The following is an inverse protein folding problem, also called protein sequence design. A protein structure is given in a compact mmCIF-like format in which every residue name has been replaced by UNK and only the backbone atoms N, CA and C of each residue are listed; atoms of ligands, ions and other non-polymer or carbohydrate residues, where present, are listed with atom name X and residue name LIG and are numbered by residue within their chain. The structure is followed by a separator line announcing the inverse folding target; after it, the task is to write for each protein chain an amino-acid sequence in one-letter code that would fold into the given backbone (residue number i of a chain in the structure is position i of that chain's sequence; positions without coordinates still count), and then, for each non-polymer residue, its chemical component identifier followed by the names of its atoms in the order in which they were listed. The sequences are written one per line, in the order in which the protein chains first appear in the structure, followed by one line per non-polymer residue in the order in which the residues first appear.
data_IF_166965982770
#
_entry.id   IF_166965982770
#
_cell.length_a   1.000
_cell.length_b   1.000
_cell.length_c   1.000
_cell.angle_alpha   90.00
_cell.angle_beta   90.00
_cell.angle_gamma   90.00
#
_symmetry.space_group_name_H-M   'P 1'
#
loop_
_entity.id
_entity.type
_entity.pdbx_description
1 polymer ?
#
# COMPACT_ATOMS: atom_id res chain seq x y z
N UNK A 1 -3.97 15.08 -26.27
CA UNK A 1 -5.56 14.78 -26.11
C UNK A 1 -5.33 13.69 -25.25
N UNK A 2 -5.89 13.92 -24.14
CA UNK A 2 -6.03 13.42 -22.63
C UNK A 2 -7.40 13.86 -22.71
N UNK A 3 -8.79 12.72 -22.55
CA UNK A 3 -10.12 13.32 -22.40
C UNK A 3 -10.90 12.98 -21.24
N UNK A 4 -10.88 14.41 -21.23
CA UNK A 4 -11.32 15.20 -19.77
C UNK A 4 -12.93 14.51 -19.58
N UNK A 5 -13.19 13.73 -19.48
CA UNK A 5 -14.48 12.99 -18.70
C UNK A 5 -14.87 14.21 -17.83
N UNK A 6 -15.53 15.58 -18.20
CA UNK A 6 -16.23 16.64 -17.46
C UNK A 6 -17.48 15.73 -16.57
N UNK A 7 -17.16 14.89 -15.41
CA UNK A 7 -18.23 14.32 -14.52
C UNK A 7 -18.65 15.69 -13.54
N UNK A 8 -19.38 16.65 -14.01
CA UNK A 8 -20.38 17.55 -13.48
C UNK A 8 -21.14 17.25 -12.34
N UNK A 9 -20.98 17.40 -10.80
CA UNK A 9 -21.78 17.23 -9.53
C UNK A 9 -23.11 17.99 -9.94
N UNK A 10 -24.02 17.29 -10.17
CA UNK A 10 -25.24 17.88 -10.12
C UNK A 10 -25.69 18.10 -8.86
N UNK A 11 -25.26 18.75 -7.83
CA UNK A 11 -26.46 19.48 -7.19
C UNK A 11 -26.72 18.19 -5.76
N UNK A 12 -25.94 18.20 -5.13
CA UNK A 12 -26.19 16.96 -3.80
C UNK A 12 -27.52 17.92 -2.93
N UNK A 13 -28.73 17.51 -3.82
CA UNK A 13 -29.54 17.93 -2.90
C UNK A 13 -29.68 17.31 -1.24
N UNK A 14 -29.62 18.10 0.13
CA UNK A 14 -29.69 17.88 1.02
C UNK A 14 -31.21 16.77 1.48
N UNK A 15 -30.76 15.99 1.02
CA UNK A 15 -32.24 15.05 1.32
C UNK A 15 -31.78 14.08 2.69
N UNK A 16 -33.17 15.08 3.88
CA UNK A 16 -33.24 14.45 4.65
C UNK A 16 -33.40 12.71 4.26
N UNK A 17 -32.67 12.15 4.71
CA UNK A 17 -32.65 10.54 4.62
C UNK A 17 -32.67 9.55 5.98
N UNK A 18 -34.29 9.69 6.11
CA UNK A 18 -34.87 8.54 7.42
C UNK A 18 -33.51 7.53 8.10
N UNK A 19 -33.67 7.19 8.91
CA UNK A 19 -32.80 6.24 9.70
C UNK A 19 -32.84 5.03 8.97
N UNK A 20 -31.85 4.44 8.65
CA UNK A 20 -31.41 2.92 8.11
C UNK A 20 -30.61 2.65 9.24
N UNK A 21 -30.87 1.73 10.32
CA UNK A 21 -30.25 1.32 11.65
C UNK A 21 -30.07 -0.09 11.21
N UNK A 22 -29.20 -0.55 10.22
CA UNK A 22 -29.18 -1.81 9.92
C UNK A 22 -27.54 -2.43 9.86
N UNK A 23 -27.49 -3.31 10.59
CA UNK A 23 -25.80 -3.89 10.77
C UNK A 23 -26.73 -5.40 10.11
N UNK A 24 -25.55 -5.79 8.53
CA UNK A 24 -26.44 -6.43 7.69
C UNK A 24 -25.11 -7.66 7.90
N UNK A 25 -25.43 -8.99 8.05
CA UNK A 25 -24.48 -9.89 8.05
C UNK A 25 -24.74 -11.10 7.05
N UNK A 26 -23.85 -11.54 6.82
CA UNK A 26 -23.16 -12.27 5.59
C UNK A 26 -22.64 -13.38 5.35
N UNK A 27 -22.33 -14.20 5.59
CA UNK A 27 -21.20 -15.49 5.99
C UNK A 27 -20.33 -14.97 7.00
N UNK A 28 -20.90 -14.91 8.23
CA UNK A 28 -20.63 -14.64 9.73
C UNK A 28 -19.91 -13.43 9.45
N UNK A 29 -19.51 -12.87 8.25
CA UNK A 29 -19.09 -10.95 7.99
C UNK A 29 -20.40 -10.14 8.57
N UNK A 30 -20.18 -9.08 9.74
CA UNK A 30 -20.97 -8.03 9.74
C UNK A 30 -20.38 -6.74 9.11
N UNK A 31 -21.62 -6.38 7.95
CA UNK A 31 -21.44 -4.52 7.80
C UNK A 31 -22.29 -3.84 8.71
N UNK A 32 -21.35 -2.69 9.28
CA UNK A 32 -21.61 -1.58 9.53
C UNK A 32 -21.17 0.17 9.23
N UNK A 33 -22.57 0.53 9.04
CA UNK A 33 -22.27 1.96 8.51
C UNK A 33 -22.36 3.00 9.52
N UNK A 34 -21.43 3.85 9.53
CA UNK A 34 -21.18 4.90 10.82
C UNK A 34 -22.30 5.78 10.87
N UNK A 35 -22.81 6.28 11.67
CA UNK A 35 -24.06 6.81 12.01
C UNK A 35 -23.76 8.07 12.96
N UNK A 36 -22.41 8.26 13.70
CA UNK A 36 -21.87 9.31 14.19
C UNK A 36 -20.80 8.86 15.12
N UNK A 37 -20.23 10.13 15.35
CA UNK A 37 -18.93 9.62 15.89
C UNK A 37 -19.03 10.75 17.14
N UNK A 38 -18.66 9.71 18.26
CA UNK A 38 -19.03 9.89 19.81
C UNK A 38 -18.08 10.56 19.94
N UNK A 39 -16.70 10.56 19.73
CA UNK A 39 -15.14 11.19 19.78
C UNK A 39 -14.28 11.00 18.75
N UNK A 40 -13.46 11.90 18.20
CA UNK A 40 -13.09 11.70 17.40
C UNK A 40 -12.07 10.71 17.97
N UNK A 41 -10.85 10.26 17.27
CA UNK A 41 -9.57 9.62 17.27
C UNK A 41 -8.62 11.19 17.32
N UNK A 42 -7.57 11.00 17.53
CA UNK A 42 -6.51 12.41 17.93
C UNK A 42 -5.85 12.56 16.56
N UNK A 43 -5.47 11.15 15.55
CA UNK A 43 -5.26 11.55 14.92
C UNK A 43 -6.01 11.49 12.86
N UNK A 44 -7.15 11.90 13.82
CA UNK A 44 -8.36 12.33 12.05
C UNK A 44 -7.91 13.38 11.62
N UNK A 45 -7.54 13.46 10.46
CA UNK A 45 -7.91 14.68 9.70
C UNK A 45 -8.68 14.36 8.42
N UNK A 46 -8.72 15.64 8.08
CA UNK A 46 -9.43 15.56 6.41
C UNK A 46 -8.97 15.18 5.30
N UNK A 47 -9.68 14.57 4.88
CA UNK A 47 -9.03 13.77 3.57
C UNK A 47 -9.33 14.44 2.53
N UNK A 48 -7.75 14.73 2.22
CA UNK A 48 -7.49 15.63 0.84
C UNK A 48 -8.53 15.14 -0.77
N UNK A 49 -8.99 13.84 -0.81
CA UNK A 49 -9.97 13.09 -2.14
C UNK A 49 -10.99 13.46 -1.34
N UNK A 50 -11.86 14.39 -2.19
CA UNK A 50 -13.62 14.36 -2.71
C UNK A 50 -14.64 13.29 -2.10
N UNK A 51 -13.86 11.96 -2.75
CA UNK A 51 -13.95 11.02 -3.40
C UNK A 51 -13.77 10.04 -2.02
N UNK A 52 -13.36 10.47 -0.92
CA UNK A 52 -12.74 9.06 -0.19
C UNK A 52 -14.05 8.41 0.83
N UNK A 53 -15.26 8.84 0.56
CA UNK A 53 -16.55 8.45 1.28
C UNK A 53 -17.29 7.36 0.71
N UNK A 54 -16.90 7.43 -0.80
CA UNK A 54 -17.45 6.16 -1.43
C UNK A 54 -16.19 5.57 -2.20
N UNK A 55 -14.73 6.25 -2.47
CA UNK A 55 -13.82 5.65 -3.33
C UNK A 55 -13.58 4.55 -2.42
N UNK A 56 -12.76 2.74 -2.89
CA UNK A 56 -12.83 1.93 -1.94
C UNK A 56 -10.66 2.32 -2.43
N UNK A 57 -9.99 3.26 -2.82
CA UNK A 57 -8.68 3.18 -2.90
C UNK A 57 -8.30 3.92 -2.15
N UNK A 58 -9.11 4.80 -0.79
CA UNK A 58 -8.21 5.97 0.20
C UNK A 58 -8.72 5.45 1.22
N UNK A 59 -8.67 4.47 2.21
CA UNK A 59 -9.45 4.09 3.04
C UNK A 59 -9.10 4.17 4.09
N UNK A 60 -7.53 5.02 4.61
CA UNK A 60 -7.02 5.35 5.68
C UNK A 60 -6.39 6.70 5.57
N UNK A 61 -7.15 7.49 4.29
CA UNK A 61 -6.87 8.85 4.40
C UNK A 61 -7.01 10.12 5.51
N UNK A 62 -7.83 9.66 6.02
CA UNK A 62 -8.23 10.17 7.03
C UNK A 62 -7.94 10.22 8.58
N UNK A 63 -6.40 9.73 8.33
CA UNK A 63 -5.26 10.02 9.34
C UNK A 63 -4.38 10.48 9.16
N UNK A 64 -3.71 11.03 10.18
CA UNK A 64 -2.45 11.64 9.84
C UNK A 64 -1.38 10.99 9.39
N UNK A 65 -0.25 11.45 8.76
CA UNK A 65 0.75 10.06 8.11
C UNK A 65 1.18 9.40 8.75
N UNK A 66 1.38 9.82 9.79
CA UNK A 66 2.09 8.52 11.03
C UNK A 66 1.36 7.47 11.69
N UNK A 67 0.18 8.07 11.45
CA UNK A 67 -0.78 6.51 11.39
C UNK A 67 -0.96 6.11 10.28
N UNK A 68 -0.96 6.48 9.43
CA UNK A 68 -0.91 5.79 8.13
C UNK A 68 0.25 5.04 8.19
N UNK A 69 1.39 5.41 7.86
CA UNK A 69 2.24 4.39 7.98
C UNK A 69 2.29 3.43 8.91
N UNK A 70 2.11 3.65 10.11
CA UNK A 70 2.18 2.28 11.10
C UNK A 70 1.02 1.08 10.90
N UNK A 71 -0.36 1.97 10.37
CA UNK A 71 -1.21 1.00 9.94
C UNK A 71 -0.74 0.14 8.94
N UNK A 72 0.16 0.63 7.85
CA UNK A 72 0.54 0.12 6.51
C UNK A 72 1.78 -0.89 7.08
N UNK A 73 2.41 -0.34 8.15
CA UNK A 73 3.61 -1.57 8.48
C UNK A 73 2.98 -2.72 9.47
N UNK A 74 1.67 -2.40 10.17
CA UNK A 74 1.32 -3.46 11.17
C UNK A 74 0.27 -4.58 10.20
N UNK A 75 -0.13 -4.05 8.55
CA UNK A 75 -0.66 -4.58 7.77
C UNK A 75 0.46 -5.59 6.87
N UNK A 76 1.47 -5.40 6.78
CA UNK A 76 2.28 -6.05 6.24
C UNK A 76 3.03 -7.20 7.40
N UNK A 77 3.18 -6.74 8.39
CA UNK A 77 3.69 -7.48 9.41
C UNK A 77 2.57 -8.73 9.62
N UNK A 78 1.05 -8.57 9.74
CA UNK A 78 0.31 -9.73 9.97
C UNK A 78 -0.07 -10.42 8.61
N UNK A 79 0.21 -9.77 7.43
CA UNK A 79 0.74 -11.03 5.88
C UNK A 79 1.99 -11.76 6.30
N UNK A 80 2.79 -11.20 6.56
CA UNK A 80 4.34 -12.04 6.91
C UNK A 80 4.12 -13.44 7.91
N UNK A 81 4.08 -12.99 9.32
CA UNK A 81 3.34 -13.78 10.36
C UNK A 81 2.33 -15.08 9.50
N UNK A 82 1.34 -14.52 9.28
CA UNK A 82 -0.15 -15.19 8.71
C UNK A 82 0.40 -16.15 7.72
N UNK A 83 0.56 -15.81 6.28
CA UNK A 83 1.15 -16.57 5.10
C UNK A 83 2.56 -16.98 4.57
N UNK A 84 3.40 -16.67 5.37
CA UNK A 84 5.04 -17.35 5.53
C UNK A 84 5.72 -17.66 6.44
N UNK A 85 4.48 -18.18 7.47
CA UNK A 85 5.24 -18.81 8.39
C UNK A 85 6.47 -18.31 9.26
N UNK A 86 6.74 -17.78 9.43
CA UNK A 86 8.12 -16.24 10.36
C UNK A 86 7.44 -16.08 11.24
N UNK A 87 7.93 -16.60 12.38
CA UNK A 87 7.83 -16.05 13.98
C UNK A 87 8.14 -14.67 14.39
N UNK A 88 7.64 -13.98 14.78
CA UNK A 88 7.88 -12.20 14.94
C UNK A 88 9.35 -12.71 15.65
N UNK A 89 9.69 -13.71 16.11
CA UNK A 89 10.99 -13.61 16.93
C UNK A 89 12.09 -13.67 15.81
N UNK A 90 11.72 -14.36 14.52
CA UNK A 90 12.34 -14.44 13.14
C UNK A 90 12.65 -13.63 12.40
N UNK A 91 11.68 -12.59 12.20
CA UNK A 91 11.22 -11.32 11.61
C UNK A 91 12.14 -10.33 12.29
N UNK A 92 12.56 -10.08 13.69
CA UNK A 92 13.81 -9.47 14.34
C UNK A 92 14.58 -9.50 14.31
N UNK A 93 15.10 -11.04 14.23
CA UNK A 93 16.61 -11.23 14.36
C UNK A 93 16.94 -10.98 12.30
N UNK A 94 15.66 -11.35 11.55
CA UNK A 94 16.58 -11.38 10.34
C UNK A 94 16.00 -9.51 9.90
N UNK A 95 15.52 -8.94 10.61
CA UNK A 95 15.50 -7.66 10.44
C UNK A 95 14.78 -7.50 8.83
N UNK A 96 14.07 -8.29 8.80
CA UNK A 96 12.70 -7.90 7.57
C UNK A 96 12.31 -6.92 7.17
N UNK A 97 11.99 -6.14 8.70
CA UNK A 97 11.14 -4.97 8.44
C UNK A 97 12.09 -3.62 8.84
N UNK A 98 13.15 -3.72 8.48
CA UNK A 98 13.63 -2.42 8.86
C UNK A 98 13.66 -1.51 7.62
N UNK A 99 13.43 -0.55 7.81
CA UNK A 99 13.06 0.50 6.91
C UNK A 99 14.06 0.78 6.10
N UNK A 100 14.09 0.35 4.29
CA UNK A 100 14.97 0.37 3.67
C UNK A 100 15.14 2.16 3.31
N UNK A 101 16.45 2.48 3.86
CA UNK A 101 17.18 3.39 3.72
C UNK A 101 17.77 3.50 2.22
N UNK A 102 17.48 5.51 1.75
CA UNK A 102 18.03 5.77 0.26
C UNK A 102 19.06 4.98 0.03
N UNK A 103 19.96 4.78 1.11
CA UNK A 103 21.59 4.45 0.57
C UNK A 103 21.32 2.97 0.03
N UNK A 104 20.38 2.10 0.52
CA UNK A 104 20.15 0.77 0.34
C UNK A 104 19.83 0.19 -1.23
N UNK A 105 19.18 1.07 -1.51
CA UNK A 105 18.85 1.71 -2.90
C UNK A 105 19.91 0.97 -3.66
N UNK A 106 20.98 2.42 -3.16
CA UNK A 106 22.23 2.86 -4.11
C UNK A 106 22.86 1.72 -4.15
N UNK A 107 23.10 0.70 -3.08
CA UNK A 107 24.00 -0.33 -3.13
C UNK A 107 23.83 -2.05 -4.14
N UNK A 108 21.74 -1.85 -3.55
CA UNK A 108 21.46 -3.33 -4.65
C UNK A 108 21.00 -2.43 -5.58
N UNK A 109 21.24 -1.25 -6.63
CA UNK A 109 21.39 -1.18 -7.67
C UNK A 109 22.58 -1.00 -8.14
N UNK A 110 23.84 -0.65 -7.48
CA UNK A 110 25.47 -0.99 -7.63
C UNK A 110 25.74 -2.61 -8.27
N UNK A 111 25.09 -3.22 -6.85
CA UNK A 111 25.33 -4.85 -7.24
C UNK A 111 24.82 -5.44 -8.78
N UNK A 112 23.46 -5.10 -8.51
CA UNK A 112 23.15 -5.80 -9.80
C UNK A 112 23.32 -5.35 -11.25
N UNK A 113 23.90 -4.09 -11.02
CA UNK A 113 24.45 -3.42 -12.10
C UNK A 113 25.70 -4.10 -12.37
N UNK A 114 26.63 -4.31 -10.78
CA UNK A 114 27.88 -5.07 -11.21
C UNK A 114 27.63 -6.70 -12.46
N UNK A 115 26.87 -7.35 -11.80
CA UNK A 115 26.38 -8.33 -11.95
C UNK A 115 26.24 -8.60 -13.60
N UNK A 116 24.86 -7.73 -14.20
CA UNK A 116 24.40 -7.41 -15.28
C UNK A 116 25.59 -7.26 -16.28
N UNK A 117 26.75 -6.60 -16.02
CA UNK A 117 27.83 -6.04 -16.59
C UNK A 117 28.60 -7.41 -16.64
N UNK A 118 29.15 -7.90 -15.91
CA UNK A 118 29.63 -9.58 -15.44
C UNK A 118 29.40 -9.93 -16.73
N UNK A 119 28.08 -10.61 -16.54
CA UNK A 119 27.18 -11.76 -17.15
C UNK A 119 27.16 -11.62 -18.77
N UNK A 120 27.41 -9.79 -18.95
CA UNK A 120 27.38 -9.09 -20.36
C UNK A 120 28.81 -9.65 -20.90
N UNK A 121 29.81 -8.95 -20.53
CA UNK A 121 31.37 -8.90 -20.58
C UNK A 121 31.97 -10.43 -20.84
N UNK A 122 30.89 -11.55 -19.92
CA UNK A 122 31.08 -12.98 -19.80
C UNK A 122 30.32 -13.65 -21.71
N UNK A 123 29.31 -13.09 -21.90
CA UNK A 123 28.55 -13.28 -23.18
C UNK A 123 29.50 -13.48 -24.13
N UNK A 124 29.87 -11.73 -24.48
CA UNK A 124 30.71 -11.06 -25.49
C UNK A 124 32.18 -12.22 -25.32
N UNK A 125 32.64 -12.43 -24.17
CA UNK A 125 34.20 -12.98 -24.58
C UNK A 125 33.98 -14.81 -25.10
N UNK A 126 32.74 -15.17 -24.81
CA UNK A 126 32.08 -16.45 -25.53
C UNK A 126 32.10 -16.54 -26.68
N UNK A 127 31.34 -15.48 -27.65
CA UNK A 127 31.12 -14.87 -28.66
C UNK A 127 32.26 -14.97 -29.22
N UNK A 128 33.36 -14.27 -28.89
CA UNK A 128 34.39 -13.69 -29.48
C UNK A 128 35.47 -15.10 -29.25
N UNK A 129 35.36 -16.01 -28.60
CA UNK A 129 35.93 -16.97 -28.64
C UNK A 129 35.51 -18.26 -29.84
N UNK A 130 33.98 -18.08 -30.01
CA UNK A 130 33.55 -19.40 -30.73
C UNK A 130 33.53 -18.99 -32.18
N UNK A 131 33.94 -17.18 -32.48
CA UNK A 131 34.50 -16.60 -33.98
C UNK A 131 35.79 -17.13 -34.40
N UNK A 132 36.67 -17.28 -33.17
CA UNK A 132 38.24 -17.21 -33.51
C UNK A 132 38.64 -18.79 -33.57
N UNK A 133 37.49 -19.71 -33.39
CA UNK A 133 37.81 -21.13 -33.57
C UNK A 133 37.47 -21.56 -34.83
#
# INVERSE_FOLDING_TARGET
MRRDLDFSPTSAKKRHRSSDHGLQFYNDVGMVTKVETISPPWDLVDTPCDYASYCGGCKTQNLIYEAQVKAKEHQVHQLIINFETFSRTELESLSIMKPIKKHDFAIMFSSCFYHIRKQLLNLANTTYLLFVI
#
